data_IF_588943093730
#
_entry.id   IF_588943093730
#
_cell.length_a   1.000
_cell.length_b   1.000
_cell.length_c   1.000
_cell.angle_alpha   90.00
_cell.angle_beta   90.00
_cell.angle_gamma   90.00
#
_symmetry.space_group_name_H-M   'P 1'
#
loop_
_entity.id
_entity.type
_entity.pdbx_description
1 polymer ?
#
# COMPACT_ATOMS: atom_id res chain seq x y z
N UNK A 1 18.11 -17.86 -11.35
CA UNK A 1 18.38 -16.90 -12.52
C UNK A 1 18.03 -16.04 -11.80
N UNK A 2 19.01 -15.10 -10.80
CA UNK A 2 19.30 -13.45 -10.51
C UNK A 2 19.65 -12.73 -11.42
N UNK A 3 18.70 -11.72 -12.05
CA UNK A 3 19.03 -10.46 -13.20
C UNK A 3 19.60 -9.80 -12.04
N UNK A 4 20.64 -9.46 -12.29
CA UNK A 4 21.28 -8.25 -11.55
C UNK A 4 21.29 -7.04 -12.39
N UNK A 5 20.60 -6.28 -11.13
CA UNK A 5 20.48 -4.81 -11.40
C UNK A 5 21.30 -4.14 -11.55
N UNK A 6 21.62 -3.52 -13.04
CA UNK A 6 23.10 -2.75 -13.32
C UNK A 6 23.10 -1.27 -12.70
N UNK A 7 23.74 -0.70 -11.93
CA UNK A 7 23.97 0.14 -10.95
C UNK A 7 23.97 0.99 -12.39
N UNK A 8 22.51 2.33 -12.58
CA UNK A 8 22.66 3.25 -13.43
C UNK A 8 23.70 4.35 -13.01
N UNK A 9 25.14 4.07 -13.50
CA UNK A 9 25.83 5.20 -13.50
C UNK A 9 25.95 6.87 -14.22
N UNK A 10 24.96 7.28 -13.74
CA UNK A 10 24.75 8.67 -13.92
C UNK A 10 26.48 9.03 -13.92
N UNK A 11 27.24 9.38 -15.44
CA UNK A 11 28.20 9.88 -15.37
C UNK A 11 27.67 11.48 -15.50
N UNK A 12 27.28 12.47 -14.68
CA UNK A 12 27.40 13.98 -14.88
C UNK A 12 27.76 14.18 -13.56
N UNK A 13 29.20 14.60 -13.37
CA UNK A 13 29.80 15.02 -12.11
C UNK A 13 29.30 16.55 -11.66
N UNK A 14 28.35 16.71 -11.22
CA UNK A 14 27.57 18.57 -10.94
C UNK A 14 26.63 18.04 -9.74
N UNK A 15 26.81 17.74 -8.68
CA UNK A 15 26.16 16.81 -7.34
C UNK A 15 25.72 15.80 -7.39
N UNK A 16 26.19 14.82 -6.58
CA UNK A 16 25.30 13.43 -6.68
C UNK A 16 24.27 13.58 -5.87
N UNK A 17 23.32 14.15 -6.55
CA UNK A 17 22.25 13.94 -5.67
C UNK A 17 21.27 12.86 -5.37
N UNK A 18 21.02 12.91 -3.88
CA UNK A 18 20.15 11.44 -3.45
C UNK A 18 19.18 11.17 -4.53
N UNK A 19 18.93 9.69 -4.65
CA UNK A 19 18.26 8.89 -5.06
C UNK A 19 16.92 8.08 -4.04
N UNK A 20 15.84 9.03 -3.87
CA UNK A 20 14.88 8.53 -3.07
C UNK A 20 13.91 7.35 -4.04
N UNK A 21 14.13 5.90 -3.12
CA UNK A 21 12.54 5.55 -3.58
C UNK A 21 11.72 5.10 -2.17
N UNK A 22 10.39 4.67 -1.98
CA UNK A 22 10.18 4.08 -0.90
C UNK A 22 9.75 2.33 -1.32
N UNK A 23 9.66 1.71 -0.84
CA UNK A 23 9.89 -0.23 -0.59
C UNK A 23 7.95 -0.59 0.32
N UNK A 24 7.47 -0.95 0.07
CA UNK A 24 6.42 -1.47 0.79
C UNK A 24 5.95 -3.06 0.64
N UNK A 25 6.36 -3.54 1.77
CA UNK A 25 5.49 -5.55 1.87
C UNK A 25 4.41 -5.28 1.73
N UNK A 26 3.26 -5.66 0.84
CA UNK A 26 2.36 -6.10 0.96
C UNK A 26 2.08 -7.27 1.97
N UNK A 27 3.16 -8.62 2.28
CA UNK A 27 2.85 -9.45 2.67
C UNK A 27 2.23 -8.83 4.32
N UNK A 28 3.07 -8.19 4.71
CA UNK A 28 3.21 -7.44 6.16
C UNK A 28 2.20 -6.53 5.98
N UNK A 29 1.32 -5.81 4.94
CA UNK A 29 0.39 -5.17 5.31
C UNK A 29 -0.93 -5.66 5.72
N UNK A 30 -1.56 -5.15 6.97
CA UNK A 30 -2.58 -6.02 7.71
C UNK A 30 -3.94 -4.81 7.29
N UNK A 31 -3.52 -3.84 6.70
CA UNK A 31 -4.94 -3.24 6.50
C UNK A 31 -5.22 -2.13 7.44
N UNK A 32 -4.45 -1.93 8.53
CA UNK A 32 -4.30 -1.32 10.21
C UNK A 32 -4.70 0.75 9.78
N UNK A 33 -4.61 0.98 8.64
CA UNK A 33 -5.10 2.33 8.18
C UNK A 33 -3.58 3.60 9.18
N UNK A 34 -2.88 2.96 9.68
CA UNK A 34 -1.62 3.67 10.43
C UNK A 34 -1.11 4.54 9.57
N UNK A 35 -0.85 4.19 8.50
CA UNK A 35 -0.22 5.09 7.20
C UNK A 35 -0.89 5.92 7.27
N UNK A 36 -2.21 6.13 6.79
CA UNK A 36 -3.12 7.15 6.03
C UNK A 36 -3.11 8.28 7.36
N UNK A 37 -3.10 7.52 8.68
CA UNK A 37 -3.19 8.83 9.67
C UNK A 37 -1.95 9.62 10.03
N UNK A 38 -0.75 8.78 9.76
CA UNK A 38 0.61 9.47 10.36
C UNK A 38 0.68 10.60 8.98
N UNK A 39 0.16 9.72 7.50
CA UNK A 39 0.79 11.05 6.68
C UNK A 39 -0.45 12.00 6.65
N UNK A 40 -1.75 12.12 7.23
CA UNK A 40 -2.53 13.33 7.63
C UNK A 40 -1.68 14.12 8.76
N UNK A 41 -1.24 13.41 9.45
CA UNK A 41 -0.94 14.28 11.22
C UNK A 41 0.16 15.15 10.66
N UNK A 42 1.68 14.26 9.96
CA UNK A 42 2.69 14.64 8.89
C UNK A 42 2.40 16.32 8.27
N UNK A 43 1.65 15.97 7.59
CA UNK A 43 1.88 16.56 6.40
C UNK A 43 0.44 17.76 6.32
N UNK A 44 -0.01 18.07 7.38
CA UNK A 44 -1.38 18.88 7.91
C UNK A 44 -2.22 19.08 6.42
N UNK A 45 -2.54 17.76 6.05
CA UNK A 45 -4.31 16.85 5.03
C UNK A 45 -5.21 17.62 5.54
N UNK A 46 -6.11 18.42 5.05
CA UNK A 46 -7.21 18.61 6.04
C UNK A 46 -8.08 17.57 6.54
N UNK A 47 -9.02 17.78 6.85
CA UNK A 47 -9.94 16.36 7.86
C UNK A 47 -10.92 16.82 6.68
N UNK A 48 -11.42 15.67 6.23
CA UNK A 48 -12.54 15.20 5.63
C UNK A 48 -14.18 15.22 6.12
N UNK A 49 -14.92 16.07 5.16
CA UNK A 49 -16.30 16.36 5.74
C UNK A 49 -16.66 15.13 4.75
N UNK A 50 -18.03 14.84 5.52
CA UNK A 50 -18.99 13.81 5.32
C UNK A 50 -19.07 13.95 3.60
N UNK A 51 -20.35 14.82 3.57
CA UNK A 51 -20.24 15.42 2.96
C UNK A 51 -20.26 15.27 1.22
N UNK A 52 -18.13 15.67 1.11
CA UNK A 52 -17.76 15.89 0.32
C UNK A 52 -16.77 14.57 0.14
N UNK A 53 -16.61 13.76 1.31
CA UNK A 53 -16.45 12.15 1.63
C UNK A 53 -17.37 11.07 0.48
N UNK A 54 -18.46 11.80 0.53
CA UNK A 54 -20.05 10.87 -0.69
C UNK A 54 -19.56 11.05 -1.71
N UNK A 55 -18.75 12.51 -2.31
CA UNK A 55 -18.68 13.11 -3.60
C UNK A 55 -17.48 11.72 -3.82
N UNK A 56 -16.92 11.39 -3.42
CA UNK A 56 -15.67 10.70 -3.83
C UNK A 56 -14.57 11.68 -3.73
N UNK A 57 -14.53 12.71 -2.99
CA UNK A 57 -13.84 14.36 -2.61
C UNK A 57 -12.52 13.93 -1.69
N UNK A 58 -12.11 12.33 -1.06
CA UNK A 58 -11.49 12.46 -0.15
C UNK A 58 -9.98 13.08 -0.08
N UNK A 59 -9.47 13.65 0.91
CA UNK A 59 -8.15 14.70 1.35
C UNK A 59 -7.38 13.25 2.02
N UNK A 60 -6.63 12.88 1.12
CA UNK A 60 -6.15 11.56 1.20
C UNK A 60 -4.75 11.37 0.28
N UNK A 61 -3.16 11.44 0.44
CA UNK A 61 -2.28 11.39 0.17
C UNK A 61 -1.78 9.90 -0.83
N UNK A 62 -2.38 9.04 0.55
CA UNK A 62 -1.88 7.60 0.50
C UNK A 62 -3.30 6.82 1.22
N UNK A 63 -3.49 5.31 -0.06
CA UNK A 63 -4.97 5.35 0.56
C UNK A 63 -4.30 3.46 0.66
N UNK A 64 -4.87 2.86 1.71
CA UNK A 64 -5.07 1.68 1.53
C UNK A 64 -6.08 0.39 0.63
N UNK A 65 -6.36 0.20 -0.23
CA UNK A 65 -7.22 -0.45 -0.80
C UNK A 65 -7.29 -2.09 -0.21
N UNK A 66 -8.45 -2.97 -0.56
CA UNK A 66 -8.65 -4.25 -0.12
C UNK A 66 -8.98 -4.60 -1.62
N UNK A 67 -8.54 -5.50 -1.75
CA UNK A 67 -8.66 -6.44 -3.24
C UNK A 67 -8.81 -7.87 -2.46
N UNK A 68 -9.67 -8.74 -3.33
CA UNK A 68 -10.07 -10.32 -2.98
C UNK A 68 -9.34 -10.96 -4.25
N UNK A 69 -8.39 -12.02 -3.34
CA UNK A 69 -7.89 -12.71 -4.47
C UNK A 69 -8.40 -14.16 -3.92
N UNK A 70 -8.29 -14.80 -5.30
CA UNK A 70 -9.16 -16.30 -5.32
C UNK A 70 -7.85 -16.87 -4.64
N UNK A 71 -8.05 -17.96 -3.81
CA UNK A 71 -7.26 -18.77 -3.68
C UNK A 71 -7.69 -20.11 -4.07
N UNK A 72 -6.47 -20.94 -4.92
CA UNK A 72 -6.28 -21.74 -5.12
C UNK A 72 -7.07 -22.70 -4.32
N UNK A 73 -7.82 -23.67 -4.94
CA UNK A 73 -8.78 -25.33 -4.02
C UNK A 73 -6.87 -25.97 -3.37
N UNK A 74 -7.01 -26.18 -2.34
CA UNK A 74 -6.07 -26.89 -1.27
C UNK A 74 -5.39 -26.25 -0.34
N UNK A 75 -5.38 -24.68 -0.68
CA UNK A 75 -4.77 -23.74 0.03
C UNK A 75 -5.45 -23.19 0.99
N UNK A 76 -5.26 -23.36 2.32
CA UNK A 76 -6.53 -22.94 3.72
C UNK A 76 -5.45 -21.32 3.92
N UNK A 77 -6.49 -20.57 3.92
CA UNK A 77 -6.80 -19.34 4.15
C UNK A 77 -6.49 -19.31 6.04
N UNK A 78 -5.48 -18.43 6.23
CA UNK A 78 -5.17 -18.86 7.79
C UNK A 78 -5.74 -17.13 8.27
N UNK A 79 -6.50 -16.56 7.56
CA UNK A 79 -7.46 -15.35 8.27
C UNK A 79 -8.72 -15.95 8.99
N UNK A 80 -8.79 -16.19 10.07
CA UNK A 80 -9.76 -16.75 11.18
C UNK A 80 -10.87 -15.32 11.11
N UNK A 81 -11.11 -14.09 10.19
CA UNK A 81 -12.18 -13.65 9.98
C UNK A 81 -12.99 -13.85 8.21
N UNK A 82 -12.52 -14.73 8.09
CA UNK A 82 -12.99 -15.10 6.73
C UNK A 82 -14.05 -16.44 6.77
N UNK A 83 -14.33 -16.73 7.42
CA UNK A 83 -15.34 -18.08 8.00
C UNK A 83 -16.55 -18.14 6.89
N UNK A 84 -17.00 -16.82 6.35
CA UNK A 84 -18.00 -16.60 5.18
C UNK A 84 -17.55 -17.10 4.34
N UNK A 85 -16.21 -17.06 3.70
CA UNK A 85 -15.37 -16.94 2.55
C UNK A 85 -13.80 -17.87 2.39
N UNK A 86 -14.63 -19.10 2.04
CA UNK A 86 -13.36 -20.11 2.63
C UNK A 86 -12.12 -20.10 1.28
N UNK A 87 -12.18 -19.56 0.27
CA UNK A 87 -11.54 -19.68 -0.95
C UNK A 87 -10.95 -18.33 -1.46
N UNK A 88 -11.13 -17.14 -0.34
CA UNK A 88 -10.69 -15.91 -0.50
C UNK A 88 -9.72 -15.28 -0.12
N UNK A 89 -8.72 -14.18 -0.11
CA UNK A 89 -8.17 -13.67 0.95
C UNK A 89 -7.86 -12.30 0.34
N UNK A 90 -8.31 -11.52 1.47
CA UNK A 90 -8.11 -9.89 1.51
C UNK A 90 -6.36 -9.82 1.18
N UNK A 91 -6.24 -9.54 0.21
CA UNK A 91 -4.75 -8.33 0.01
C UNK A 91 -5.02 -6.64 0.03
N UNK A 92 -4.29 -6.22 0.83
CA UNK A 92 -4.46 -4.75 0.97
C UNK A 92 -2.96 -3.99 0.04
N UNK A 93 -3.59 -3.15 -0.10
CA UNK A 93 -2.52 -2.09 -1.15
C UNK A 93 -2.79 -1.24 -0.93
N UNK A 94 -1.46 -0.81 0.07
CA UNK A 94 -1.02 1.66 0.16
C UNK A 94 -0.97 1.72 -1.09
#
# INVERSE_FOLDING_TARGET
MATQAKPSTDTNQGTIGHKWAMVIDLDRCTGCQACVIACQSENNVRFNEESAFHEGRVMQWIRVERYWEHVPTGKQVRDDRLAEFPNVKARFIP
#
